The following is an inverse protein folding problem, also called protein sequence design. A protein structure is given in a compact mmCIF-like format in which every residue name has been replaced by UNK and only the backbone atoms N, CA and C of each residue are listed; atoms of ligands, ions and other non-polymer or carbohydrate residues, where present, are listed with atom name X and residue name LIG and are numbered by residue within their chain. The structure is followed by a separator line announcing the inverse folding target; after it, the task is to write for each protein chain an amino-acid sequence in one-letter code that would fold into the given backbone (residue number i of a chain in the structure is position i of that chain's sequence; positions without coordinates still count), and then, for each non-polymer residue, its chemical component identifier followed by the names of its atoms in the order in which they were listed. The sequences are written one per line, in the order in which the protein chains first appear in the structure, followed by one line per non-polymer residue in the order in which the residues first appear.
data_IF_642425209828
#
_entry.id   IF_642425209828
#
_cell.length_a   1.000
_cell.length_b   1.000
_cell.length_c   1.000
_cell.angle_alpha   90.00
_cell.angle_beta   90.00
_cell.angle_gamma   90.00
#
_symmetry.space_group_name_H-M   'P 1'
#
loop_
_entity.id
_entity.type
_entity.pdbx_description
1 polymer ?
#
# COMPACT_ATOMS: atom_id res chain seq x y z
N UNK A 1 16.59 5.55 3.45
CA UNK A 1 15.39 6.47 3.10
C UNK A 1 14.91 6.85 4.34
N UNK A 2 14.19 6.30 5.11
CA UNK A 2 13.65 6.68 6.17
C UNK A 2 14.68 7.96 6.87
N UNK A 3 15.54 7.66 7.42
CA UNK A 3 16.24 7.97 8.33
C UNK A 3 16.86 9.61 7.51
N UNK A 4 16.86 9.79 6.30
CA UNK A 4 17.18 10.83 5.59
C UNK A 4 16.26 11.39 5.38
N UNK A 5 15.24 10.84 5.29
CA UNK A 5 13.85 12.00 5.56
C UNK A 5 13.74 12.55 6.85
N UNK A 6 13.85 12.04 7.50
CA UNK A 6 13.68 12.41 9.17
C UNK A 6 14.60 13.23 9.56
N UNK A 7 16.31 13.16 8.95
CA UNK A 7 17.15 14.19 9.09
C UNK A 7 17.30 15.26 8.19
N UNK A 8 15.93 15.75 7.34
CA UNK A 8 15.68 16.75 6.50
C UNK A 8 14.78 17.68 7.01
N UNK A 9 14.76 19.37 6.57
CA UNK A 9 13.71 20.15 6.61
C UNK A 9 12.20 20.08 6.45
N UNK A 10 10.90 20.47 6.97
CA UNK A 10 9.95 20.26 5.91
C UNK A 10 9.29 19.81 4.99
N UNK A 11 10.40 20.57 4.28
CA UNK A 11 10.57 20.85 2.56
C UNK A 11 10.49 19.47 1.94
N UNK A 12 10.85 18.26 3.19
CA UNK A 12 11.07 16.96 2.29
C UNK A 12 10.05 16.14 2.83
N UNK A 13 9.46 14.94 2.28
CA UNK A 13 8.40 14.03 2.48
C UNK A 13 8.69 12.82 1.55
N UNK A 14 8.40 11.94 1.90
CA UNK A 14 8.07 10.38 1.42
C UNK A 14 6.57 9.77 1.61
N UNK A 15 6.50 9.42 0.68
CA UNK A 15 5.26 8.28 0.75
C UNK A 15 5.70 7.27 0.85
N UNK A 16 4.90 6.38 1.30
CA UNK A 16 4.95 5.15 1.56
C UNK A 16 3.57 4.43 0.80
N UNK A 17 4.26 3.02 0.56
CA UNK A 17 3.19 2.06 -0.29
C UNK A 17 2.71 1.33 1.12
N UNK A 18 1.59 0.56 0.52
CA UNK A 18 0.64 -0.36 1.44
C UNK A 18 1.54 -1.98 1.28
N UNK A 19 2.02 -2.01 0.30
CA UNK A 19 2.91 -3.45 -0.02
C UNK A 19 3.73 -3.55 0.40
N UNK A 20 4.78 -1.98 0.51
CA UNK A 20 5.93 -1.79 1.48
C UNK A 20 5.84 -2.12 2.88
N UNK A 21 4.69 -1.63 3.15
CA UNK A 21 4.65 -1.66 5.12
C UNK A 21 3.66 -3.22 5.11
N UNK A 22 3.02 -3.96 4.41
CA UNK A 22 2.77 -5.57 4.91
C UNK A 22 4.10 -6.38 4.41
N UNK A 23 4.63 -6.41 3.36
CA UNK A 23 5.29 -7.93 2.93
C UNK A 23 7.17 -7.44 3.03
N UNK A 24 7.82 -7.90 3.01
CA UNK A 24 9.11 -8.00 3.37
C UNK A 24 9.69 -8.95 1.73
N UNK A 25 10.74 -8.75 1.30
CA UNK A 25 11.10 -9.46 -0.02
C UNK A 25 10.71 -11.04 -0.22
N UNK A 26 10.87 -11.68 1.34
CA UNK A 26 10.15 -13.01 1.20
C UNK A 26 8.71 -13.45 0.72
N UNK A 27 7.92 -12.67 0.57
CA UNK A 27 6.91 -12.80 0.03
C UNK A 27 6.96 -12.51 -1.58
N UNK A 28 7.90 -11.95 -2.35
CA UNK A 28 8.29 -12.19 -3.13
C UNK A 28 9.29 -13.65 -4.14
N UNK A 29 9.81 -14.00 -3.01
CA UNK A 29 10.61 -15.61 -3.06
C UNK A 29 10.53 -16.66 -2.64
N UNK A 30 10.02 -16.83 -1.57
CA UNK A 30 9.59 -18.45 -0.57
C UNK A 30 8.73 -19.09 -1.39
N UNK A 31 8.60 -20.03 -1.62
CA UNK A 31 8.38 -21.23 -2.12
C UNK A 31 7.73 -20.96 -3.67
N UNK A 32 9.00 -19.91 -4.16
CA UNK A 32 8.31 -19.81 -5.74
C UNK A 32 8.39 -18.10 -6.06
N UNK A 33 8.98 -17.81 -7.30
CA UNK A 33 9.04 -16.18 -7.54
C UNK A 33 7.34 -16.19 -7.87
N UNK A 34 7.11 -14.62 -6.89
CA UNK A 34 5.87 -14.15 -7.01
C UNK A 34 5.78 -12.86 -8.09
N UNK A 35 5.84 -13.11 -9.20
CA UNK A 35 5.74 -11.58 -10.36
C UNK A 35 4.77 -10.74 -9.79
N UNK A 36 3.49 -10.71 -8.85
CA UNK A 36 2.48 -9.73 -8.73
C UNK A 36 3.27 -9.09 -7.35
N UNK A 37 4.14 -9.52 -6.72
CA UNK A 37 4.96 -9.03 -5.36
C UNK A 37 6.05 -8.03 -5.88
N UNK A 38 6.39 -8.26 -7.74
CA UNK A 38 7.85 -7.48 -8.05
C UNK A 38 7.37 -6.16 -8.21
N UNK A 39 7.71 -5.04 -7.82
CA UNK A 39 7.69 -3.70 -7.44
C UNK A 39 9.44 -2.96 -8.03
N UNK A 40 9.10 -1.94 -8.55
CA UNK A 40 10.02 -0.89 -8.26
C UNK A 40 9.67 0.58 -6.80
N UNK A 41 10.44 0.63 -6.25
CA UNK A 41 11.27 0.24 -5.68
C UNK A 41 10.76 -1.62 -5.15
N UNK A 42 12.25 -2.46 -4.90
CA UNK A 42 12.03 -3.82 -4.92
C UNK A 42 11.68 -4.05 -3.55
N UNK A 43 11.09 -4.95 -3.06
CA UNK A 43 10.44 -5.71 -1.34
C UNK A 43 12.09 -5.61 -0.63
N UNK A 44 11.75 -5.53 0.17
CA UNK A 44 13.70 -5.71 1.19
C UNK A 44 13.19 -6.48 1.88
N UNK A 45 14.40 -6.41 2.94
CA UNK A 45 14.55 -7.30 4.23
C UNK A 45 13.51 -6.46 5.14
N UNK A 46 13.23 -7.57 6.32
CA UNK A 46 12.09 -7.52 6.90
C UNK A 46 12.65 -6.01 8.22
N UNK A 47 14.10 -5.71 8.17
CA UNK A 47 13.88 -4.72 9.13
C UNK A 47 14.20 -3.60 8.43
N UNK A 48 13.76 -3.09 7.13
CA UNK A 48 13.12 -2.44 6.31
C UNK A 48 12.16 -1.94 6.50
N UNK A 49 11.01 -3.20 6.06
CA UNK A 49 10.13 -3.03 6.52
C UNK A 49 9.49 -2.52 7.73
N UNK A 50 9.96 -2.96 8.54
CA UNK A 50 9.25 -1.96 9.92
C UNK A 50 10.07 -0.68 10.68
N UNK A 51 11.31 -0.50 9.87
CA UNK A 51 11.90 0.87 9.55
C UNK A 51 10.69 1.55 8.90
N UNK A 52 9.95 1.25 7.83
CA UNK A 52 8.86 1.92 7.15
C UNK A 52 7.58 1.64 7.79
N UNK A 53 7.22 0.97 8.41
CA UNK A 53 6.21 0.76 9.48
C UNK A 53 6.58 1.43 10.79
N UNK A 54 6.93 1.67 10.99
CA UNK A 54 7.77 3.15 12.41
C UNK A 54 7.33 4.33 11.96
N UNK A 55 7.94 4.33 10.60
CA UNK A 55 7.82 5.63 9.83
C UNK A 55 6.29 6.45 9.72
N UNK A 56 5.50 5.23 8.76
CA UNK A 56 4.40 5.31 8.53
C UNK A 56 3.31 5.70 9.83
N UNK A 57 3.67 4.78 10.80
CA UNK A 57 2.60 5.09 11.95
C UNK A 57 2.95 5.90 13.25
N UNK A 58 4.06 6.66 12.88
CA UNK A 58 4.75 7.74 14.36
C UNK A 58 4.21 9.76 14.16
N UNK A 59 3.40 9.76 13.62
CA UNK A 59 2.49 10.81 13.71
C UNK A 59 3.13 12.04 12.32
N UNK A 60 4.43 11.43 12.62
CA UNK A 60 5.46 12.72 11.80
C UNK A 60 4.86 12.82 10.54
N UNK A 61 4.60 14.29 10.30
CA UNK A 61 3.65 14.88 8.91
C UNK A 61 4.75 14.94 7.60
N UNK A 62 5.91 14.41 7.34
CA UNK A 62 6.48 13.80 6.36
C UNK A 62 6.37 12.55 5.39
N UNK A 63 5.55 11.68 6.18
CA UNK A 63 5.31 10.57 5.96
C UNK A 63 3.60 10.68 5.59
N UNK A 64 3.60 9.96 4.38
CA UNK A 64 1.82 9.69 4.08
C UNK A 64 1.51 8.99 3.11
N UNK A 65 0.38 8.69 2.56
CA UNK A 65 0.01 8.00 2.02
C UNK A 65 0.47 8.30 0.60
N UNK A 66 0.74 7.35 -0.53
CA UNK A 66 1.12 7.12 -1.58
C UNK A 66 0.99 5.87 -2.40
N UNK A 67 0.16 5.06 -3.06
CA UNK A 67 -0.58 3.79 -3.35
C UNK A 67 1.07 3.08 -3.88
N UNK A 68 1.09 3.67 -5.47
CA UNK A 68 1.75 3.52 -6.36
C UNK A 68 0.99 2.45 -6.30
N UNK A 69 -0.38 1.90 -6.85
CA UNK A 69 -0.59 1.06 -7.41
C UNK A 69 -0.87 0.85 -9.30
N UNK A 70 0.33 0.43 -9.56
CA UNK A 70 0.63 -0.32 -10.92
C UNK A 70 0.31 -1.51 -11.65
N UNK A 71 -0.94 -1.64 -11.84
CA UNK A 71 -1.92 -2.62 -12.60
C UNK A 71 -1.16 -2.60 -13.80
N UNK A 72 -0.35 -3.84 -14.67
CA UNK A 72 -0.05 -4.55 -15.47
C UNK A 72 -1.18 -5.58 -15.78
N UNK A 73 -0.88 -5.95 -17.28
CA UNK A 73 -2.16 -7.11 -17.37
C UNK A 73 -0.99 -8.20 -17.02
N UNK A 74 -1.87 -9.62 -16.58
CA UNK A 74 -1.26 -10.45 -15.75
C UNK A 74 -0.31 -11.72 -16.84
N UNK A 75 -0.86 -11.46 -17.92
CA UNK A 75 0.71 -11.86 -19.27
C UNK A 75 2.05 -10.86 -19.29
N UNK A 76 1.89 -10.02 -18.58
CA UNK A 76 3.15 -8.97 -18.73
C UNK A 76 3.41 -9.07 -17.26
N UNK A 77 3.00 -9.61 -16.73
CA UNK A 77 3.87 -10.13 -15.18
C UNK A 77 3.97 -11.32 -15.62
N UNK A 78 3.95 -11.91 -15.38
CA UNK A 78 4.02 -14.03 -15.91
C UNK A 78 4.48 -14.22 -17.21
N UNK A 79 5.66 -12.98 -17.25
CA UNK A 79 6.74 -13.64 -18.90
C UNK A 79 8.10 -13.81 -18.49
N UNK A 80 9.01 -13.89 -18.96
CA UNK A 80 10.26 -14.31 -19.21
C UNK A 80 10.99 -12.91 -18.25
N UNK A 81 10.36 -11.70 -18.83
CA UNK A 81 10.39 -10.74 -18.02
C UNK A 81 9.39 -9.55 -17.59
N UNK A 82 9.32 -10.17 -16.74
CA UNK A 82 8.01 -9.55 -16.17
C UNK A 82 7.89 -8.25 -15.67
N UNK A 83 6.85 -7.40 -15.99
CA UNK A 83 6.68 -6.21 -15.54
C UNK A 83 6.99 -5.43 -13.94
N UNK A 84 7.65 -4.55 -13.82
CA UNK A 84 7.35 -4.08 -12.23
C UNK A 84 6.05 -3.33 -11.77
N UNK A 85 5.37 -4.04 -10.74
CA UNK A 85 3.98 -2.88 -10.50
C UNK A 85 3.38 -4.09 -9.44
N UNK A 86 2.65 -2.99 -8.49
CA UNK A 86 1.86 -3.91 -7.60
C UNK A 86 0.32 -3.30 -7.83
N UNK A 87 -0.55 -4.29 -8.28
CA UNK A 87 -1.92 -3.67 -7.78
C UNK A 87 -2.63 -3.82 -6.82
N UNK A 88 -2.66 -2.65 -6.12
CA UNK A 88 -3.36 -2.41 -5.27
C UNK A 88 -4.58 -1.28 -4.78
N UNK A 89 -5.05 -0.67 -5.96
CA UNK A 89 -5.84 0.34 -5.97
C UNK A 89 -7.11 -0.13 -5.86
N UNK A 90 -7.17 -1.67 -5.85
CA UNK A 90 -8.51 -1.99 -5.73
C UNK A 90 -8.82 -2.06 -4.36
N UNK A 91 -8.46 -2.05 -2.86
CA UNK A 91 -8.22 -2.26 -1.39
C UNK A 91 -7.16 -1.03 -1.08
N UNK A 92 -7.23 0.14 -0.96
CA UNK A 92 -5.53 0.49 -1.02
C UNK A 92 -5.93 1.26 0.69
N UNK A 93 -7.23 1.71 0.84
CA UNK A 93 -7.58 2.01 2.53
C UNK A 93 -7.24 0.85 3.08
N UNK A 94 -8.06 -0.27 3.05
CA UNK A 94 -7.73 -1.19 3.82
C UNK A 94 -6.86 -2.30 3.80
N UNK A 95 -6.01 -2.31 2.92
CA UNK A 95 -4.71 -2.47 3.03
C UNK A 95 -3.58 -1.94 4.08
N UNK A 96 -3.70 -0.57 3.86
CA UNK A 96 -2.93 0.55 4.93
C UNK A 96 -3.80 0.29 6.29
N UNK A 97 -4.78 0.18 7.05
CA UNK A 97 -5.64 0.08 8.00
C UNK A 97 -4.93 -1.60 7.95
N UNK A 98 -4.78 -2.55 7.64
CA UNK A 98 -4.24 -3.41 7.96
C UNK A 98 -2.95 -3.74 8.56
N UNK A 99 -2.19 -2.91 7.54
CA UNK A 99 -0.46 -2.61 8.13
C UNK A 99 -0.57 -1.45 9.39
N UNK A 100 -1.71 -0.94 9.63
CA UNK A 100 -1.66 0.29 10.62
C UNK A 100 -2.04 -0.92 12.22
N UNK A 101 -3.08 -1.77 12.16
CA UNK A 101 -3.55 -2.18 12.94
C UNK A 101 -2.73 -3.68 13.45
N UNK A 102 -1.72 -4.26 12.20
CA UNK A 102 -0.68 -5.32 12.90
C UNK A 102 0.23 -4.92 13.77
N UNK A 103 0.25 -3.29 14.43
CA UNK A 103 0.80 -2.58 14.88
C UNK A 103 0.38 -2.03 16.36
N UNK A 104 -1.02 -2.19 16.04
CA UNK A 104 -1.68 -1.04 17.01
C UNK A 104 -2.06 0.13 16.92
N UNK A 105 -1.71 0.57 16.01
CA UNK A 105 -1.51 2.25 15.56
C UNK A 105 -2.53 2.88 14.60
N UNK A 106 -3.84 2.43 14.35
CA UNK A 106 -4.91 2.75 13.77
C UNK A 106 -5.57 4.26 14.34
N UNK A 107 -4.88 4.56 15.17
CA UNK A 107 -4.89 6.40 15.94
C UNK A 107 -4.32 6.72 14.77
N UNK A 108 -3.17 6.78 13.87
CA UNK A 108 -2.26 7.14 12.98
C UNK A 108 -2.80 7.21 11.79
N UNK A 109 -3.57 6.50 11.46
CA UNK A 109 -3.59 6.23 9.93
C UNK A 109 -4.72 7.03 9.67
N UNK A 110 -5.55 8.09 9.77
CA UNK A 110 -6.10 9.18 9.06
C UNK A 110 -4.95 10.60 9.62
N UNK A 111 -3.96 10.46 10.11
CA UNK A 111 -3.07 11.58 10.03
C UNK A 111 -2.00 11.54 8.77
N UNK A 112 -1.67 9.80 8.87
CA UNK A 112 -1.24 9.56 7.25
C UNK A 112 -1.66 9.49 6.28
N UNK A 113 -3.12 8.99 5.78
CA UNK A 113 -3.89 8.44 4.73
C UNK A 113 -4.27 10.06 4.43
N UNK A 114 -4.88 11.21 5.33
CA UNK A 114 -5.91 11.81 4.92
C UNK A 114 -5.29 13.79 5.19
N UNK A 115 -3.91 13.52 5.86
CA UNK A 115 -4.13 14.85 6.45
C UNK A 115 -2.82 15.48 6.30
N UNK A 116 -1.22 14.43 6.38
CA UNK A 116 -0.37 14.90 6.28
C UNK A 116 0.02 15.41 4.44
N UNK A 117 -0.55 14.10 3.66
CA UNK A 117 -0.46 14.68 2.17
C UNK A 117 -0.76 15.75 1.93
N UNK A 118 -2.50 16.34 1.84
CA UNK A 118 -3.30 17.62 1.83
C UNK A 118 -1.95 19.16 2.73
N UNK A 119 -1.34 18.34 3.78
CA UNK A 119 -0.66 19.56 4.74
C UNK A 119 0.57 19.54 3.52
N UNK A 120 1.17 19.24 3.24
CA UNK A 120 2.66 19.01 2.51
C UNK A 120 2.55 19.70 1.32
N UNK A 121 1.34 19.60 0.26
CA UNK A 121 1.10 19.86 -0.83
C UNK A 121 -0.01 21.54 -1.19
N UNK A 122 0.05 21.83 0.38
CA UNK A 122 -0.89 23.06 0.89
C UNK A 122 -2.49 23.09 0.22
N UNK A 123 -3.10 21.77 -0.04
CA UNK A 123 -4.11 21.42 -0.19
C UNK A 123 -5.18 21.28 0.71
N UNK A 124 -6.27 21.98 0.46
CA UNK A 124 -7.28 21.59 1.75
C UNK A 124 -7.78 20.34 2.29
N UNK A 125 -8.18 19.74 3.45
CA UNK A 125 -8.51 18.54 3.87
C UNK A 125 -9.47 18.27 3.40
N UNK A 126 -9.69 16.77 3.29
CA UNK A 126 -11.65 16.62 2.47
C UNK A 126 -12.35 16.97 3.82
N UNK A 127 -13.93 17.31 3.31
CA UNK A 127 -14.54 17.05 4.09
C UNK A 127 -15.76 15.74 4.18
N UNK A 128 -15.75 14.82 2.95
CA UNK A 128 -15.79 13.57 3.15
C UNK A 128 -15.31 12.94 4.08
N UNK A 129 -16.32 11.79 4.74
CA UNK A 129 -15.46 10.96 5.47
C UNK A 129 -15.86 9.65 4.92
N UNK A 130 -15.07 8.50 5.31
CA UNK A 130 -15.24 7.38 5.10
C UNK A 130 -14.69 6.35 6.41
N UNK A 131 -15.62 5.37 6.31
CA UNK A 131 -15.65 4.10 7.55
C UNK A 131 -14.64 3.22 7.03
N UNK A 132 -13.99 2.50 7.63
CA UNK A 132 -12.70 1.26 7.84
C UNK A 132 -13.52 0.31 8.59
N UNK A 133 -14.17 -1.22 8.41
CA UNK A 133 -14.83 -1.65 9.58
C UNK A 133 -14.01 -2.90 9.25
N UNK A 134 -13.47 -3.62 10.38
CA UNK A 134 -13.23 -4.94 10.72
C UNK A 134 -14.40 -5.87 9.80
N UNK A 135 -14.20 -6.23 8.57
CA UNK A 135 -14.86 -7.45 7.97
C UNK A 135 -14.21 -8.19 6.77
N UNK A 136 -13.77 -9.08 7.12
CA UNK A 136 -13.26 -9.97 6.15
C UNK A 136 -13.73 -10.12 4.79
N UNK A 137 -13.24 -9.81 3.62
CA UNK A 137 -13.79 -10.23 2.42
C UNK A 137 -12.48 -11.01 1.91
N UNK A 138 -12.92 -11.68 0.69
CA UNK A 138 -12.10 -12.54 -0.29
C UNK A 138 -11.91 -11.04 -1.62
N UNK A 139 -10.64 -11.54 -2.25
CA UNK A 139 -9.84 -10.87 -2.94
C UNK A 139 -10.23 -11.42 -4.15
N UNK A 140 -11.11 -11.00 -5.15
CA UNK A 140 -10.75 -11.81 -6.52
C UNK A 140 -9.65 -12.04 -6.86
N UNK A 141 -9.11 -13.39 -7.68
CA UNK A 141 -8.16 -14.12 -7.96
C UNK A 141 -8.44 -12.83 -9.63
N UNK A 142 -8.63 -11.79 -10.16
CA UNK A 142 -8.49 -10.94 -10.96
C UNK A 142 -9.70 -10.33 -11.49
N UNK A 143 -9.25 -8.91 -12.21
CA UNK A 143 -10.37 -8.13 -12.92
C UNK A 143 -10.31 -8.12 -14.01
N UNK A 144 -11.57 -8.45 -14.95
CA UNK A 144 -11.21 -7.98 -16.00
C UNK A 144 -10.99 -6.57 -16.62
N UNK A 145 -9.84 -6.89 -17.94
CA UNK A 145 -10.10 -5.20 -18.41
C UNK A 145 -11.07 -5.25 -19.77
N UNK A 146 -10.50 -6.24 -20.32
CA UNK A 146 -11.20 -6.71 -21.72
C UNK A 146 -11.47 -8.01 -21.48
N UNK A 147 -12.06 -8.84 -22.80
CA UNK A 147 -12.43 -10.35 -23.36
C UNK A 147 -11.43 -11.51 -22.83
N UNK A 148 -10.16 -10.85 -23.04
CA UNK A 148 -8.35 -11.34 -23.25
C UNK A 148 -7.85 -11.23 -22.27
N UNK A 149 -8.32 -9.98 -21.32
CA UNK A 149 -6.83 -9.34 -20.51
C UNK A 149 -7.33 -9.17 -18.77
N UNK A 150 -6.44 -9.69 -18.45
CA UNK A 150 -6.63 -9.47 -16.90
C UNK A 150 -5.61 -9.16 -16.04
N UNK A 151 -6.34 -8.24 -14.86
CA UNK A 151 -5.67 -7.70 -13.62
C UNK A 151 -5.74 -8.37 -12.87
N UNK A 152 -4.54 -9.07 -12.21
CA UNK A 152 -4.28 -9.62 -10.81
C UNK A 152 -3.55 -8.38 -9.77
N UNK A 153 -4.79 -8.97 -8.97
CA UNK A 153 -4.55 -7.80 -7.76
C UNK A 153 -3.50 -8.51 -6.75
N UNK A 154 -2.66 -7.52 -6.13
CA UNK A 154 -2.05 -7.89 -4.87
C UNK A 154 -2.61 -8.99 -4.02
N UNK A 155 -2.28 -9.89 -3.34
CA UNK A 155 -3.10 -10.48 -2.55
C UNK A 155 -4.65 -11.20 -3.32
N UNK A 156 -4.42 -11.51 -4.43
CA UNK A 156 -5.38 -12.26 -5.91
C UNK A 156 -5.76 -13.82 -4.76
N UNK A 157 -7.15 -14.27 -4.51
CA UNK A 157 -7.44 -15.48 -3.87
C UNK A 157 -7.33 -15.77 -2.27
N UNK A 158 -6.31 -14.55 -1.94
CA UNK A 158 -6.86 -14.58 -0.25
C UNK A 158 -7.80 -13.46 0.27
N UNK A 159 -7.79 -13.18 1.27
CA UNK A 159 -8.84 -12.33 2.28
C UNK A 159 -7.95 -11.27 2.86
N UNK A 160 -8.74 -9.89 3.02
CA UNK A 160 -8.55 -8.61 3.83
C UNK A 160 -9.35 -8.19 4.91
N UNK A 161 -8.60 -7.94 5.84
CA UNK A 161 -9.58 -7.67 6.83
C UNK A 161 -10.22 -6.47 7.35
N UNK A 162 -10.26 -5.69 6.59
CA UNK A 162 -11.26 -3.98 6.28
C UNK A 162 -11.81 -4.18 5.87
N UNK A 163 -12.79 -3.25 5.38
CA UNK A 163 -13.95 -2.89 4.11
C UNK A 163 -14.21 -1.79 3.92
N UNK A 164 -14.12 -0.82 3.05
CA UNK A 164 -14.00 0.68 2.72
C UNK A 164 -15.74 0.86 3.00
N UNK A 165 -15.96 1.99 3.07
CA UNK A 165 -17.66 2.38 3.05
C UNK A 165 -17.20 3.80 2.76
N UNK A 166 -17.77 4.90 1.63
CA UNK A 166 -18.08 6.38 1.86
C UNK A 166 -19.35 6.49 2.58
N UNK A 167 -19.11 7.52 3.57
CA UNK A 167 -19.82 8.13 4.45
C UNK A 167 -20.73 9.11 3.03
N UNK A 168 -22.19 9.43 3.17
CA UNK A 168 -22.62 10.33 2.86
C UNK A 168 -22.95 11.50 3.80
#
# INVERSE_FOLDING_TARGET
AVEFVMSQSERVAATITAHHLLYNRNAMLVGGIRPHYYCLPILKRETHRQSLLNAATSGNPKFFMGTDTAPHSQSSKESACGCAGAFTGYAALELYAEAFDEVGKLDQLEAFTSLNGPRFYRLPINEKRVRLTRTTTQVPDSFPVDENQHLVPLRAGESIAWQFELLE
#
